data_IF_345171353932
#
_entry.id   IF_345171353932
#
_cell.length_a   1.000
_cell.length_b   1.000
_cell.length_c   1.000
_cell.angle_alpha   90.00
_cell.angle_beta   90.00
_cell.angle_gamma   90.00
#
_symmetry.space_group_name_H-M   'P 1'
#
loop_
_entity.id
_entity.type
_entity.pdbx_description
1 polymer ?
#
# COMPACT_ATOMS: atom_id res chain seq x y z
N UNK A 1 1.76 5.96 47.89
CA UNK A 1 1.96 7.31 47.82
C UNK A 1 0.73 7.00 46.56
N UNK A 2 -0.59 6.57 46.85
CA UNK A 2 -1.50 5.94 45.87
C UNK A 2 -2.66 7.12 45.64
N UNK A 3 -2.36 7.87 43.88
CA UNK A 3 -3.03 8.73 44.06
C UNK A 3 -4.73 7.77 43.53
N UNK A 4 -6.00 8.23 43.69
CA UNK A 4 -7.39 7.36 44.09
C UNK A 4 -8.04 8.47 42.81
N UNK A 5 -8.50 7.73 41.50
CA UNK A 5 -9.39 8.17 40.79
C UNK A 5 -10.40 9.07 40.78
N UNK A 6 -11.14 10.01 41.01
CA UNK A 6 -11.70 10.50 41.10
C UNK A 6 -13.23 10.80 40.06
N UNK A 7 -13.64 9.50 40.05
CA UNK A 7 -15.41 9.42 39.63
C UNK A 7 -16.32 10.55 40.05
N UNK A 8 -16.16 11.12 39.73
CA UNK A 8 -17.58 12.02 39.72
C UNK A 8 -18.55 11.70 39.91
N UNK A 9 -19.29 10.48 40.64
CA UNK A 9 -20.64 10.05 40.35
C UNK A 9 -21.42 11.61 40.65
N UNK A 10 -22.10 12.07 39.03
CA UNK A 10 -23.75 12.52 39.25
C UNK A 10 -24.33 12.39 40.01
N UNK A 11 -24.94 12.45 41.21
CA UNK A 11 -26.08 12.34 41.99
C UNK A 11 -27.37 12.96 41.26
N UNK A 12 -28.17 11.79 40.78
CA UNK A 12 -29.57 11.81 39.90
C UNK A 12 -30.80 12.73 40.77
N UNK A 13 -30.87 13.93 40.54
CA UNK A 13 -32.03 14.51 41.23
C UNK A 13 -33.11 14.13 41.16
N UNK A 14 -33.80 13.22 41.49
CA UNK A 14 -35.06 12.23 41.16
C UNK A 14 -36.26 13.73 41.11
N UNK A 15 -36.65 13.98 40.16
CA UNK A 15 -37.80 14.81 39.91
C UNK A 15 -37.96 15.43 38.69
N UNK A 16 -37.08 15.40 37.11
CA UNK A 16 -37.86 16.04 35.85
C UNK A 16 -37.51 15.15 34.99
N UNK A 17 -38.92 14.57 35.00
CA UNK A 17 -39.75 13.96 33.27
C UNK A 17 -39.15 14.81 32.12
N UNK A 18 -37.51 14.45 31.89
CA UNK A 18 -37.78 15.48 30.49
C UNK A 18 -38.86 14.43 29.14
N UNK A 19 -39.65 15.04 28.47
CA UNK A 19 -40.65 14.88 27.99
C UNK A 19 -39.52 14.11 26.80
N UNK A 20 -40.18 12.77 26.39
CA UNK A 20 -39.09 11.69 25.37
C UNK A 20 -38.60 12.33 24.18
N UNK A 21 -39.44 13.13 23.47
CA UNK A 21 -38.96 14.32 22.76
C UNK A 21 -37.81 14.94 22.88
N UNK A 22 -37.48 15.41 24.04
CA UNK A 22 -36.34 16.37 24.34
C UNK A 22 -35.26 15.47 25.13
N UNK A 23 -35.54 14.08 25.56
CA UNK A 23 -34.69 13.61 25.95
C UNK A 23 -33.91 12.93 24.57
N UNK A 24 -34.76 12.42 23.37
CA UNK A 24 -34.31 12.25 22.35
C UNK A 24 -33.38 13.27 21.82
N UNK A 25 -34.03 14.33 21.62
CA UNK A 25 -32.97 15.68 20.96
C UNK A 25 -31.74 15.95 21.73
N UNK A 26 -31.30 15.79 23.22
CA UNK A 26 -30.37 15.64 23.59
C UNK A 26 -29.48 14.30 24.20
N UNK A 27 -30.47 13.12 23.22
CA UNK A 27 -29.50 11.90 23.20
C UNK A 27 -28.47 12.48 22.72
N UNK A 28 -27.41 12.02 22.89
CA UNK A 28 -25.97 11.64 21.42
C UNK A 28 -26.62 10.79 20.39
N UNK A 29 -26.16 11.03 19.47
CA UNK A 29 -26.64 11.13 17.87
C UNK A 29 -25.89 9.48 18.29
N UNK A 30 -26.64 7.97 17.52
CA UNK A 30 -26.03 6.94 17.51
C UNK A 30 -24.95 7.16 16.56
N UNK A 31 -24.18 6.37 16.75
CA UNK A 31 -22.88 6.00 16.00
C UNK A 31 -23.10 6.15 14.76
N UNK A 32 -22.92 6.58 14.09
CA UNK A 32 -22.83 6.37 12.61
C UNK A 32 -21.93 5.11 11.87
N UNK A 33 -22.93 4.41 11.51
CA UNK A 33 -22.89 3.03 11.09
C UNK A 33 -21.56 3.28 10.07
N UNK A 34 -20.49 2.81 9.94
CA UNK A 34 -19.37 2.71 8.80
C UNK A 34 -20.52 2.38 7.16
N UNK A 35 -19.70 2.77 6.09
CA UNK A 35 -20.45 2.26 5.34
C UNK A 35 -20.58 0.90 4.91
N UNK A 36 -21.24 0.64 4.04
CA UNK A 36 -21.44 -0.53 3.85
C UNK A 36 -20.38 -1.80 3.37
N UNK A 37 -19.71 -1.48 2.58
CA UNK A 37 -18.72 -1.62 1.55
C UNK A 37 -17.49 -1.51 2.12
N UNK A 38 -17.01 -0.39 3.26
CA UNK A 38 -16.16 -0.60 4.16
C UNK A 38 -15.97 -1.62 4.91
N UNK A 39 -17.15 -1.53 5.56
CA UNK A 39 -17.69 -2.81 6.64
C UNK A 39 -16.80 -4.13 5.93
N UNK A 40 -17.42 -4.27 4.78
CA UNK A 40 -17.41 -5.61 4.17
C UNK A 40 -15.79 -5.78 3.79
N UNK A 41 -15.43 -5.10 3.55
CA UNK A 41 -13.53 -4.62 2.88
C UNK A 41 -12.80 -5.20 4.31
N UNK A 42 -13.09 -4.46 5.23
CA UNK A 42 -12.64 -4.92 6.71
C UNK A 42 -13.17 -6.27 7.52
N UNK A 43 -14.37 -6.65 7.04
CA UNK A 43 -14.86 -7.99 7.50
C UNK A 43 -13.98 -9.43 6.75
N UNK A 44 -13.60 -8.50 5.46
CA UNK A 44 -12.96 -9.78 4.48
C UNK A 44 -11.47 -10.04 4.72
N UNK A 45 -10.87 -8.85 5.76
CA UNK A 45 -9.26 -8.48 5.88
C UNK A 45 -9.18 -9.28 7.30
N UNK A 46 -10.28 -9.09 7.76
CA UNK A 46 -10.70 -10.29 9.35
C UNK A 46 -10.85 -11.30 9.10
N UNK A 47 -12.03 -11.78 8.73
CA UNK A 47 -12.20 -13.61 8.40
C UNK A 47 -11.38 -14.03 7.40
N UNK A 48 -10.77 -13.51 6.23
CA UNK A 48 -9.73 -14.94 5.19
C UNK A 48 -8.10 -13.93 5.76
N UNK A 49 -7.40 -14.19 6.81
CA UNK A 49 -6.11 -13.62 6.89
C UNK A 49 -5.32 -14.35 5.51
N UNK A 50 -5.47 -15.58 5.60
CA UNK A 50 -4.70 -16.77 4.49
C UNK A 50 -4.74 -16.09 2.86
N UNK A 51 -6.37 -15.24 2.38
CA UNK A 51 -6.40 -14.93 1.16
C UNK A 51 -5.92 -13.52 1.19
N UNK A 52 -5.30 -13.24 2.14
CA UNK A 52 -4.27 -11.96 2.10
C UNK A 52 -2.86 -12.27 2.13
N UNK A 53 -2.53 -13.38 2.64
CA UNK A 53 -1.50 -14.05 2.53
C UNK A 53 -0.45 -14.17 1.51
N UNK A 54 0.90 -13.73 1.05
CA UNK A 54 1.61 -14.52 -0.16
C UNK A 54 1.89 -15.83 0.31
N UNK A 55 2.08 -16.71 -0.91
CA UNK A 55 2.03 -18.09 -0.30
C UNK A 55 3.73 -18.40 0.09
N UNK A 56 4.67 -17.66 -0.40
CA UNK A 56 6.39 -17.64 0.16
C UNK A 56 6.35 -17.50 1.48
N UNK A 57 5.47 -16.97 2.28
CA UNK A 57 5.05 -16.89 4.26
C UNK A 57 4.75 -18.40 4.33
N UNK A 58 4.50 -19.15 3.73
CA UNK A 58 4.12 -20.47 3.61
C UNK A 58 5.05 -21.38 4.46
N UNK A 59 5.00 -21.91 5.52
CA UNK A 59 6.29 -22.93 5.96
C UNK A 59 6.54 -24.20 4.28
N UNK A 60 8.17 -24.27 4.12
CA UNK A 60 8.15 -25.11 3.29
C UNK A 60 7.52 -26.94 3.13
N UNK A 61 7.29 -27.06 4.41
CA UNK A 61 6.50 -28.28 4.55
C UNK A 61 4.88 -27.50 4.84
N UNK A 62 4.81 -26.73 4.55
CA UNK A 62 2.74 -26.65 4.63
C UNK A 62 2.34 -27.55 3.32
N UNK A 63 1.35 -28.04 4.11
CA UNK A 63 0.71 -29.40 2.96
C UNK A 63 0.12 -28.50 1.81
N UNK A 64 0.28 -28.97 0.47
CA UNK A 64 -0.32 -28.43 -1.06
C UNK A 64 -1.70 -28.13 -0.59
N UNK A 65 -2.07 -29.79 0.12
CA UNK A 65 -3.86 -29.44 0.20
C UNK A 65 -4.19 -27.95 0.80
N UNK A 66 -3.47 -27.70 1.85
CA UNK A 66 -4.10 -26.77 2.83
C UNK A 66 -3.96 -25.51 2.19
N UNK A 67 -3.08 -25.21 0.92
CA UNK A 67 -2.64 -24.01 0.65
C UNK A 67 -3.97 -22.89 0.07
N UNK A 68 -5.06 -23.60 0.08
CA UNK A 68 -6.21 -23.18 -0.54
C UNK A 68 -7.17 -23.32 0.53
N UNK A 69 -6.78 -21.60 1.25
CA UNK A 69 -7.93 -21.76 2.48
C UNK A 69 -8.96 -22.15 2.30
N UNK A 70 -9.72 -21.00 0.78
CA UNK A 70 -10.90 -20.95 0.92
C UNK A 70 -12.04 -22.48 0.96
N UNK A 71 -11.36 -23.43 0.88
CA UNK A 71 -11.81 -24.79 0.94
C UNK A 71 -12.34 -25.47 1.94
N UNK A 72 -11.90 -24.91 2.89
CA UNK A 72 -12.41 -25.24 4.49
C UNK A 72 -13.47 -24.61 5.42
N UNK A 73 -14.02 -23.26 5.22
CA UNK A 73 -14.85 -22.34 5.44
C UNK A 73 -13.96 -21.51 6.52
N UNK A 74 -14.59 -20.52 6.86
CA UNK A 74 -13.90 -19.50 7.47
C UNK A 74 -13.80 -20.12 8.93
N UNK A 75 -13.73 -21.04 10.00
CA UNK A 75 -13.89 -21.35 11.19
C UNK A 75 -12.22 -21.86 10.91
N UNK A 76 -12.39 -22.94 10.12
CA UNK A 76 -10.88 -23.84 9.64
C UNK A 76 -9.74 -22.55 9.19
N UNK A 77 -10.22 -21.74 8.49
CA UNK A 77 -8.96 -20.48 7.96
C UNK A 77 -8.39 -19.97 9.09
N UNK A 78 -9.32 -19.71 10.34
CA UNK A 78 -8.52 -19.29 11.44
C UNK A 78 -7.58 -20.13 12.19
N UNK A 79 -8.42 -21.81 12.59
CA UNK A 79 -7.44 -22.61 12.80
C UNK A 79 -5.81 -22.52 12.05
N UNK A 80 -5.93 -22.40 10.57
CA UNK A 80 -4.81 -22.82 9.94
C UNK A 80 -3.75 -21.26 9.82
N UNK A 81 -4.83 -20.16 10.84
CA UNK A 81 -3.86 -19.00 10.99
C UNK A 81 -2.89 -18.77 11.73
N UNK A 82 -3.47 -19.34 12.69
CA UNK A 82 -2.48 -19.57 14.32
C UNK A 82 -1.11 -19.94 13.89
N UNK A 83 -1.03 -20.55 13.84
CA UNK A 83 0.40 -21.13 13.68
C UNK A 83 1.21 -20.40 12.76
N UNK A 84 0.59 -19.52 12.02
CA UNK A 84 1.15 -18.39 10.68
C UNK A 84 1.73 -16.91 11.83
N UNK A 85 1.04 -16.91 13.21
CA UNK A 85 1.18 -15.90 13.76
C UNK A 85 -0.07 -14.81 12.97
N UNK A 86 -1.39 -15.18 12.44
CA UNK A 86 -2.17 -14.45 11.58
C UNK A 86 -3.63 -14.86 12.37
N UNK A 87 -3.70 -15.40 13.41
CA UNK A 87 -4.81 -15.35 14.46
C UNK A 87 -5.56 -13.78 14.89
N UNK A 88 -6.16 -14.14 15.49
CA UNK A 88 -6.59 -12.80 16.55
C UNK A 88 -5.98 -12.50 17.75
N UNK A 89 -4.55 -11.47 16.88
CA UNK A 89 -3.84 -10.53 18.10
C UNK A 89 -4.28 -9.15 18.41
N UNK A 90 -4.71 -8.86 19.48
CA UNK A 90 -5.43 -7.71 19.94
C UNK A 90 -4.95 -6.28 19.27
N UNK A 91 -3.67 -6.39 18.81
CA UNK A 91 -3.13 -5.15 18.35
C UNK A 91 -3.78 -5.05 17.10
N UNK A 92 -3.59 -6.16 16.22
CA UNK A 92 -4.27 -6.37 14.54
C UNK A 92 -5.97 -5.95 14.85
N UNK A 93 -6.22 -6.68 15.14
CA UNK A 93 -7.96 -6.43 15.39
C UNK A 93 -8.38 -5.12 15.93
N UNK A 94 -7.10 -4.25 16.76
CA UNK A 94 -7.81 -3.04 16.99
C UNK A 94 -7.62 -1.85 15.92
N UNK A 95 -6.19 -1.97 15.09
CA UNK A 95 -6.10 -1.67 14.36
C UNK A 95 -7.02 -1.82 12.84
N UNK A 96 -7.09 -2.75 12.95
CA UNK A 96 -8.49 -3.37 11.83
C UNK A 96 -9.85 -2.47 12.38
N UNK A 97 -10.18 -2.30 13.41
CA UNK A 97 -11.25 -1.67 13.98
C UNK A 97 -10.86 -0.15 13.79
N UNK A 98 -9.47 0.51 13.90
CA UNK A 98 -9.44 2.04 13.62
C UNK A 98 -10.11 2.33 12.40
N UNK A 99 -9.55 1.17 11.45
CA UNK A 99 -9.86 2.00 9.96
C UNK A 99 -11.69 2.07 9.24
N UNK A 100 -12.46 1.46 10.25
CA UNK A 100 -13.76 1.37 10.25
C UNK A 100 -14.20 3.10 10.76
N UNK A 101 -13.20 3.49 12.04
CA UNK A 101 -13.89 4.66 12.57
C UNK A 101 -13.26 6.08 12.16
N UNK A 102 -11.75 5.79 11.71
CA UNK A 102 -11.00 6.82 10.95
C UNK A 102 -11.22 7.21 9.78
N UNK A 103 -10.98 8.53 9.61
CA UNK A 103 -11.56 9.11 8.15
C UNK A 103 -10.56 8.58 6.97
N UNK A 104 -11.31 8.52 5.60
CA UNK A 104 -10.47 8.02 4.32
C UNK A 104 -8.92 8.45 4.98
N UNK A 105 -8.11 7.23 4.43
CA UNK A 105 -6.94 7.59 4.33
C UNK A 105 -6.02 6.02 3.65
N UNK A 106 -4.94 6.86 3.54
CA UNK A 106 -3.81 5.35 2.88
C UNK A 106 -3.33 4.20 3.26
N UNK A 107 -3.53 4.37 5.16
CA UNK A 107 -3.58 3.32 6.06
C UNK A 107 -4.82 1.36 5.13
N UNK A 108 -5.99 2.45 4.76
CA UNK A 108 -7.08 1.71 3.82
C UNK A 108 -6.48 1.23 2.77
N UNK A 109 -5.37 1.27 2.14
CA UNK A 109 -4.53 0.22 1.08
C UNK A 109 -4.24 -0.87 1.61
N UNK A 110 -4.36 -1.27 2.92
CA UNK A 110 -3.86 -2.65 3.53
C UNK A 110 -5.79 -3.56 3.10
N UNK A 111 -6.75 -2.89 2.90
CA UNK A 111 -8.11 -3.46 2.49
C UNK A 111 -8.00 -4.11 1.00
N UNK A 112 -7.26 -3.53 0.30
CA UNK A 112 -6.51 -4.12 -1.40
C UNK A 112 -6.22 -5.37 -1.21
N UNK A 113 -7.05 -6.50 -2.04
CA UNK A 113 -6.79 -7.83 -2.55
C UNK A 113 -5.22 -7.89 -2.57
N UNK A 114 -4.49 -8.89 -2.05
CA UNK A 114 -2.99 -9.13 -2.54
C UNK A 114 -2.60 -8.86 -4.15
N UNK A 115 -3.48 -8.97 -4.81
CA UNK A 115 -3.41 -9.03 -6.22
C UNK A 115 -3.01 -7.43 -6.79
N UNK A 116 -4.19 -7.05 -6.11
CA UNK A 116 -3.93 -5.68 -6.58
C UNK A 116 -3.60 -4.31 -5.80
N UNK A 117 -2.98 -4.85 -4.92
CA UNK A 117 -2.17 -4.30 -4.18
C UNK A 117 -0.46 -4.59 -4.56
N UNK A 118 -0.40 -5.59 -5.08
CA UNK A 118 0.87 -5.93 -5.79
C UNK A 118 1.11 -5.27 -7.13
N UNK A 119 0.14 -5.53 -7.73
CA UNK A 119 -0.17 -4.45 -9.32
C UNK A 119 0.03 -2.96 -8.75
N UNK A 120 -0.49 -2.63 -7.97
CA UNK A 120 -0.41 -1.02 -7.61
C UNK A 120 1.00 -0.66 -7.46
N UNK A 121 1.30 -1.76 -6.41
CA UNK A 121 3.37 -1.47 -6.03
C UNK A 121 3.93 -1.40 -7.36
N UNK A 122 3.48 -2.06 -8.30
CA UNK A 122 4.05 -2.56 -9.23
C UNK A 122 4.24 -1.03 -10.56
N UNK A 123 2.92 -0.16 -10.31
CA UNK A 123 3.04 0.77 -11.59
C UNK A 123 3.55 2.41 -10.60
N UNK A 124 3.57 1.87 -9.07
CA UNK A 124 4.17 2.99 -8.45
C UNK A 124 5.42 3.05 -8.90
N UNK A 125 6.12 2.08 -8.88
CA UNK A 125 7.51 1.07 -9.41
C UNK A 125 7.96 2.20 -11.02
N UNK A 126 6.73 2.08 -11.81
CA UNK A 126 6.96 2.06 -13.16
C UNK A 126 6.69 3.75 -13.21
N UNK A 127 5.84 4.50 -12.18
CA UNK A 127 5.54 6.01 -12.16
C UNK A 127 6.69 6.44 -11.90
N UNK A 128 7.36 6.27 -10.57
CA UNK A 128 8.47 7.09 -10.39
C UNK A 128 9.96 6.42 -11.75
N UNK A 129 9.79 6.01 -12.26
CA UNK A 129 10.77 5.74 -13.29
C UNK A 129 10.15 6.74 -14.98
N UNK A 130 9.25 7.36 -14.75
CA UNK A 130 9.04 8.21 -16.16
C UNK A 130 9.85 8.52 -16.85
N UNK A 131 11.08 9.35 -16.04
CA UNK A 131 12.10 10.01 -17.31
C UNK A 131 12.90 8.90 -17.40
N UNK A 132 12.63 7.45 -17.38
CA UNK A 132 13.62 6.82 -18.02
C UNK A 132 12.80 5.92 -19.10
N UNK A 133 11.71 5.83 -19.57
CA UNK A 133 11.01 6.11 -20.44
C UNK A 133 11.03 7.23 -21.69
N UNK A 134 10.92 8.31 -21.16
CA UNK A 134 10.96 9.08 -22.01
C UNK A 134 11.99 9.56 -22.71
N UNK A 135 13.56 8.68 -22.87
CA UNK A 135 14.85 9.02 -22.85
C UNK A 135 15.17 8.57 -24.29
N UNK A 136 14.53 8.16 -25.33
CA UNK A 136 14.11 7.51 -26.30
C UNK A 136 14.34 8.41 -27.55
N UNK A 137 14.18 9.87 -27.57
CA UNK A 137 14.28 10.62 -28.54
C UNK A 137 15.68 10.42 -29.71
N UNK A 138 16.80 9.95 -29.23
CA UNK A 138 17.97 9.89 -30.28
C UNK A 138 18.60 9.01 -30.32
N UNK A 139 18.47 7.85 -31.07
CA UNK A 139 19.56 7.01 -31.31
C UNK A 139 20.56 7.42 -31.35
N UNK A 140 21.50 7.71 -30.54
CA UNK A 140 23.09 7.36 -30.73
C UNK A 140 23.54 6.04 -31.27
N UNK A 141 23.98 5.70 -31.87
CA UNK A 141 24.81 4.23 -32.09
C UNK A 141 25.51 3.91 -30.73
N UNK A 142 25.54 3.16 -30.32
CA UNK A 142 26.16 2.36 -29.21
C UNK A 142 27.72 2.93 -28.97
N UNK A 143 28.53 2.98 -30.44
CA UNK A 143 29.84 3.55 -30.17
C UNK A 143 30.02 4.83 -29.56
N UNK A 144 28.96 5.54 -29.78
CA UNK A 144 28.68 7.37 -29.11
C UNK A 144 27.95 7.42 -27.99
N UNK A 145 27.31 6.30 -27.44
CA UNK A 145 26.58 6.18 -26.21
C UNK A 145 27.92 5.92 -25.60
N UNK A 146 28.71 5.09 -25.19
CA UNK A 146 29.85 4.84 -24.22
C UNK A 146 30.99 6.15 -24.39
N UNK A 147 31.14 7.05 -25.26
CA UNK A 147 31.81 8.53 -25.14
C UNK A 147 31.61 9.50 -24.58
N UNK A 148 30.11 9.52 -24.23
CA UNK A 148 29.38 10.67 -23.39
C UNK A 148 29.59 9.77 -22.22
N UNK A 149 30.61 9.92 -21.27
CA UNK A 149 30.15 9.70 -20.15
C UNK A 149 29.39 10.40 -19.17
N UNK A 150 28.35 10.02 -18.52
CA UNK A 150 27.52 11.03 -17.96
C UNK A 150 28.29 11.67 -16.74
N UNK A 151 28.11 12.67 -17.09
CA UNK A 151 28.64 13.60 -15.64
C UNK A 151 28.34 12.83 -14.22
N UNK A 152 29.33 12.69 -13.85
CA UNK A 152 28.89 12.21 -12.01
C UNK A 152 27.94 12.93 -11.33
N UNK A 153 27.20 11.98 -10.68
CA UNK A 153 25.75 12.55 -10.36
C UNK A 153 24.49 13.24 -10.86
N UNK A 154 24.54 13.19 -12.05
CA UNK A 154 23.27 13.64 -12.79
C UNK A 154 22.52 11.96 -12.24
N UNK A 155 21.56 12.10 -11.83
CA UNK A 155 20.87 11.14 -10.89
C UNK A 155 19.69 11.21 -12.59
N UNK A 156 19.10 12.09 -13.14
CA UNK A 156 18.26 11.99 -14.46
C UNK A 156 19.07 12.15 -15.76
N UNK A 157 20.36 11.78 -15.95
CA UNK A 157 20.99 11.67 -17.51
C UNK A 157 19.86 10.68 -18.10
N UNK A 158 19.99 11.06 -19.47
CA UNK A 158 18.80 10.13 -20.13
C UNK A 158 19.22 8.68 -20.63
N UNK A 159 18.36 7.78 -20.57
CA UNK A 159 18.60 6.27 -20.96
C UNK A 159 19.15 5.79 -22.05
N UNK A 160 20.02 6.13 -22.75
CA UNK A 160 20.26 5.12 -24.47
C UNK A 160 20.52 4.05 -23.78
N UNK A 161 19.97 3.33 -25.70
CA UNK A 161 20.54 1.68 -25.28
C UNK A 161 19.59 0.95 -25.00
N UNK A 162 19.80 -0.04 -24.21
CA UNK A 162 18.79 -1.41 -23.69
C UNK A 162 18.50 -1.24 -22.65
N UNK A 163 18.98 -0.13 -21.74
CA UNK A 163 17.70 0.07 -20.38
C UNK A 163 15.85 0.71 -20.73
N UNK A 164 15.78 1.49 -22.24
CA UNK A 164 14.73 2.01 -22.05
C UNK A 164 13.83 1.03 -22.49
N UNK A 165 14.37 0.29 -23.75
CA UNK A 165 13.53 -0.57 -24.31
C UNK A 165 13.73 -2.24 -23.26
N UNK A 166 14.19 -2.41 -21.92
CA UNK A 166 14.49 -3.69 -21.06
C UNK A 166 13.10 -3.03 -20.18
N UNK A 167 12.99 -1.45 -20.19
CA UNK A 167 11.59 -1.07 -19.43
C UNK A 167 10.46 -1.12 -19.89
N UNK A 168 10.61 -0.67 -21.31
CA UNK A 168 9.26 -0.82 -22.27
C UNK A 168 8.51 -2.25 -21.91
N UNK A 169 9.32 -3.17 -22.05
CA UNK A 169 9.24 -4.79 -22.46
C UNK A 169 9.11 -5.23 -20.66
N UNK A 170 9.31 -4.44 -20.07
CA UNK A 170 8.75 -4.93 -18.51
C UNK A 170 7.02 -4.34 -18.39
N UNK A 171 7.28 -2.44 -18.78
CA UNK A 171 6.02 -2.59 -18.46
C UNK A 171 4.71 -2.79 -19.03
N UNK A 172 5.14 -3.63 -21.00
CA UNK A 172 4.24 -4.28 -21.82
C UNK A 172 3.89 -5.45 -20.80
N UNK A 173 4.54 -6.73 -20.30
CA UNK A 173 4.25 -7.24 -19.66
C UNK A 173 3.08 -7.46 -18.54
N UNK A 174 2.99 -5.68 -18.19
CA UNK A 174 1.65 -5.52 -17.33
C UNK A 174 0.79 -5.08 -17.70
N UNK A 175 1.06 -4.36 -18.50
CA UNK A 175 -0.32 -3.51 -19.58
C UNK A 175 -0.03 -2.96 -21.07
N UNK A 176 -0.27 -3.56 -21.94
CA UNK A 176 -0.17 -3.35 -23.38
C UNK A 176 -0.05 -1.63 -23.41
N UNK A 177 -0.54 -0.89 -22.67
CA UNK A 177 -0.73 0.51 -22.70
C UNK A 177 0.07 1.56 -21.71
N UNK A 178 0.93 0.40 -20.42
CA UNK A 178 1.25 1.09 -19.60
C UNK A 178 2.26 2.51 -19.69
N UNK A 179 3.04 2.32 -21.16
CA UNK A 179 4.26 3.24 -21.12
C UNK A 179 3.46 4.49 -21.79
N UNK A 180 2.39 4.03 -22.71
CA UNK A 180 1.10 5.37 -22.86
C UNK A 180 0.69 6.01 -22.10
N UNK A 181 0.61 5.85 -20.70
CA UNK A 181 -0.14 5.87 -19.60
C UNK A 181 0.75 6.44 -18.78
N UNK A 182 1.97 6.13 -18.78
CA UNK A 182 3.33 6.99 -17.79
C UNK A 182 3.74 8.27 -18.32
N UNK A 183 3.46 7.92 -19.55
CA UNK A 183 4.42 8.94 -20.14
C UNK A 183 2.90 10.48 -20.61
N UNK A 184 1.93 10.32 -20.40
CA UNK A 184 0.75 11.10 -21.19
C UNK A 184 -0.15 11.37 -19.64
N UNK A 185 0.16 10.55 -18.81
CA UNK A 185 -1.23 10.70 -18.03
C UNK A 185 -0.11 10.85 -16.53
N UNK A 186 1.06 10.04 -15.90
CA UNK A 186 1.53 10.33 -14.53
C UNK A 186 2.39 11.97 -14.85
N UNK A 187 2.04 12.82 -13.81
CA UNK A 187 2.19 14.05 -13.67
C UNK A 187 4.10 13.50 -13.44
N UNK A 188 4.91 14.99 -13.69
CA UNK A 188 6.17 15.06 -13.15
C UNK A 188 6.13 15.19 -11.59
N UNK A 189 7.24 13.99 -11.90
CA UNK A 189 7.63 13.62 -10.12
C UNK A 189 8.96 14.39 -9.67
N UNK A 190 8.69 15.67 -9.46
CA UNK A 190 10.41 16.15 -8.81
C UNK A 190 10.69 15.99 -7.69
N UNK A 191 10.27 15.75 -6.73
CA UNK A 191 10.09 15.28 -5.34
C UNK A 191 10.77 14.28 -5.08
N UNK A 192 10.72 13.37 -6.48
CA UNK A 192 11.06 11.63 -6.48
C UNK A 192 12.23 11.19 -7.75
N UNK A 193 13.44 11.92 -7.65
CA UNK A 193 14.47 11.75 -8.42
C UNK A 193 14.89 9.85 -8.12
N UNK A 194 14.43 9.41 -9.54
CA UNK A 194 14.64 8.22 -8.83
C UNK A 194 16.69 7.97 -9.86
N UNK A 195 17.50 7.39 -8.90
CA UNK A 195 18.63 6.95 -9.57
C UNK A 195 18.20 5.97 -10.86
N UNK A 196 18.58 6.19 -12.03
CA UNK A 196 19.00 5.16 -12.48
C UNK A 196 20.05 4.33 -13.11
N UNK A 197 20.91 4.46 -12.29
CA UNK A 197 22.17 4.01 -12.33
C UNK A 197 22.23 2.24 -12.30
N UNK A 198 20.96 2.02 -11.73
CA UNK A 198 21.07 0.27 -11.61
C UNK A 198 20.49 0.12 -12.81
N UNK A 199 19.73 0.36 -13.34
CA UNK A 199 19.09 0.24 -15.02
C UNK A 199 20.16 0.72 -16.36
N UNK A 200 21.30 0.92 -16.02
CA UNK A 200 22.42 1.36 -16.52
C UNK A 200 23.30 -0.02 -16.45
N UNK A 201 23.71 -0.34 -15.02
CA UNK A 201 24.31 -1.66 -15.03
C UNK A 201 23.81 -2.57 -15.67
N UNK A 202 22.45 -2.68 -15.32
CA UNK A 202 21.74 -3.96 -15.45
C UNK A 202 20.00 -3.82 -15.79
N UNK A 203 20.42 -3.85 -17.72
CA UNK A 203 18.80 -3.20 -18.39
C UNK A 203 17.87 -4.68 -17.87
N UNK A 204 18.40 -5.86 -18.37
CA UNK A 204 17.15 -7.14 -17.76
C UNK A 204 17.03 -7.00 -16.90
N UNK A 205 17.46 -6.41 -15.51
CA UNK A 205 16.22 -6.72 -14.57
C UNK A 205 15.40 -5.35 -14.48
N UNK A 206 14.87 -4.31 -15.07
CA UNK A 206 14.03 -3.25 -14.80
C UNK A 206 12.86 -3.87 -14.28
N UNK A 207 12.44 -5.00 -14.63
CA UNK A 207 10.97 -5.32 -13.71
C UNK A 207 11.13 -5.79 -12.45
N UNK A 208 12.03 -6.20 -11.91
CA UNK A 208 12.18 -6.66 -11.05
C UNK A 208 12.99 -5.29 -10.10
N UNK A 209 13.99 -4.39 -10.65
CA UNK A 209 13.69 -2.95 -9.98
C UNK A 209 12.72 -2.26 -9.79
N UNK A 210 11.91 -1.91 -10.87
CA UNK A 210 10.66 -1.25 -10.81
C UNK A 210 9.42 -1.89 -9.40
N UNK A 211 9.54 -3.50 -9.35
CA UNK A 211 8.79 -3.63 -8.50
C UNK A 211 9.27 -3.71 -6.84
N UNK A 212 10.52 -3.79 -6.74
CA UNK A 212 11.31 -3.77 -5.38
C UNK A 212 10.91 -2.16 -4.65
N UNK A 213 11.39 -1.50 -5.83
CA UNK A 213 11.01 0.41 -5.67
C UNK A 213 9.80 0.84 -5.51
N UNK A 214 8.74 0.15 -5.96
CA UNK A 214 7.36 0.31 -6.07
C UNK A 214 6.74 -0.09 -4.72
N UNK A 215 7.44 -1.55 -4.49
CA UNK A 215 6.87 -2.23 -2.94
C UNK A 215 7.90 -1.12 -1.81
N UNK A 216 8.65 -0.49 -2.02
CA UNK A 216 9.41 -0.13 -1.15
C UNK A 216 9.20 1.28 -0.60
N UNK A 217 8.74 2.17 -1.90
CA UNK A 217 7.71 3.32 -2.05
C UNK A 217 6.31 3.25 -0.58
N UNK A 218 5.51 2.19 -1.86
CA UNK A 218 4.38 1.92 -0.61
C UNK A 218 4.19 1.73 0.56
N UNK A 219 5.72 0.74 1.07
CA UNK A 219 5.47 0.88 2.65
C UNK A 219 6.19 1.89 3.24
N UNK A 220 6.67 2.57 2.46
CA UNK A 220 7.48 4.17 3.15
C UNK A 220 6.31 4.88 3.74
N UNK A 221 5.41 4.94 2.11
CA UNK A 221 4.00 5.78 2.42
C UNK A 221 3.63 5.32 3.31
N UNK A 222 3.05 4.17 3.37
CA UNK A 222 2.11 3.64 4.99
C UNK A 222 2.87 4.09 6.44
N UNK A 223 4.41 3.49 6.31
CA UNK A 223 4.88 4.22 7.63
C UNK A 223 5.15 5.58 7.75
N UNK A 224 4.80 6.69 6.90
CA UNK A 224 4.91 7.74 6.98
C UNK A 224 4.17 8.45 7.71
N UNK A 225 2.74 8.03 7.43
CA UNK A 225 1.60 7.97 7.75
C UNK A 225 1.24 7.77 8.92
N UNK A 226 1.13 6.51 9.36
CA UNK A 226 1.12 5.88 10.43
C UNK A 226 2.26 6.18 11.84
N UNK A 227 3.15 7.05 11.34
CA UNK A 227 3.80 7.72 12.65
C UNK A 227 3.25 8.38 13.90
N UNK A 228 2.05 8.93 13.61
CA UNK A 228 1.16 9.43 14.65
C UNK A 228 0.62 8.44 14.95
N UNK A 229 0.43 7.11 14.83
CA UNK A 229 -1.22 6.03 15.45
C UNK A 229 -0.02 5.12 15.47
N UNK A 230 -0.41 4.44 16.91
CA UNK A 230 0.12 3.40 17.74
C UNK A 230 -0.42 1.77 16.91
N UNK A 231 -1.57 1.92 16.11
CA UNK A 231 -1.61 0.99 15.11
C UNK A 231 -1.21 0.32 14.10
N UNK A 232 0.32 1.57 13.54
CA UNK A 232 0.57 1.84 12.21
C UNK A 232 1.46 0.20 12.27
N UNK A 233 2.10 -0.61 13.06
CA UNK A 233 2.95 -1.78 12.96
C UNK A 233 2.36 -2.58 12.19
N UNK A 234 1.02 -3.19 13.34
CA UNK A 234 0.50 -3.99 12.94
C UNK A 234 -0.23 -4.25 10.81
N UNK A 235 -0.96 -2.83 10.74
CA UNK A 235 -1.16 -2.25 9.28
C UNK A 235 0.11 -2.73 8.13
N UNK A 236 1.31 -2.04 8.76
CA UNK A 236 2.02 -2.11 7.90
C UNK A 236 2.73 -3.79 7.80
N UNK A 237 2.58 -4.54 8.89
CA UNK A 237 3.47 -6.05 8.78
C UNK A 237 2.11 -6.57 7.95
N UNK A 238 0.94 -6.41 7.78
CA UNK A 238 -0.56 -6.79 7.40
C UNK A 238 -0.49 -6.46 5.42
N UNK A 239 0.12 -5.31 5.40
CA UNK A 239 0.52 -5.20 4.31
C UNK A 239 1.88 -5.87 3.48
N UNK A 240 2.96 -6.10 4.19
CA UNK A 240 4.02 -6.60 4.26
C UNK A 240 4.13 -8.31 3.45
N UNK A 241 2.75 -8.91 4.41
CA UNK A 241 1.99 -10.11 4.02
C UNK A 241 1.94 -10.56 3.20
N UNK A 242 0.57 -9.27 2.37
CA UNK A 242 0.44 -9.54 0.81
C UNK A 242 1.63 -9.84 0.00
N UNK A 243 2.91 -8.85 0.24
CA UNK A 243 4.22 -9.11 -0.92
C UNK A 243 4.60 -10.76 -0.81
N UNK A 244 5.72 -10.53 -1.62
CA UNK A 244 6.59 -12.23 -1.68
C UNK A 244 7.75 -11.93 -0.28
N UNK A 245 7.86 -12.60 0.22
CA UNK A 245 8.95 -12.64 1.93
C UNK A 245 9.92 -12.17 0.96
N UNK A 246 10.91 -12.58 -0.35
CA UNK A 246 11.79 -11.93 -0.75
C UNK A 246 11.35 -10.17 -1.01
N UNK A 247 10.22 -9.34 -1.39
CA UNK A 247 10.45 -8.52 -1.35
C UNK A 247 9.95 -7.86 0.00
N UNK A 248 9.45 -8.61 0.97
CA UNK A 248 9.03 -7.75 1.99
C UNK A 248 10.37 -7.84 3.02
N UNK A 249 11.38 -8.47 2.83
CA UNK A 249 12.72 -8.63 3.26
C UNK A 249 13.62 -6.78 3.15
N UNK A 250 12.97 -6.36 1.91
CA UNK A 250 13.04 -4.88 2.01
C UNK A 250 12.84 -4.17 3.00
N UNK A 251 13.93 -3.16 3.19
CA UNK A 251 13.40 -1.65 3.99
C UNK A 251 12.45 -1.03 3.52
N UNK A 252 11.43 -0.69 4.32
CA UNK A 252 10.59 0.52 3.53
C UNK A 252 11.87 1.92 3.07
N UNK A 253 10.95 2.81 1.97
CA UNK A 253 12.49 4.06 1.52
C UNK A 253 11.64 4.97 2.80
N UNK A 254 12.87 5.52 3.39
CA UNK A 254 12.85 6.84 3.91
C UNK A 254 12.22 7.55 2.94
N UNK A 255 10.87 8.48 3.73
CA UNK A 255 10.28 9.58 2.93
C UNK A 255 10.25 10.63 3.77
N UNK A 256 10.82 11.93 2.60
CA UNK A 256 10.49 13.12 3.18
C UNK A 256 9.25 13.96 3.23
N UNK A 257 8.45 14.04 4.06
CA UNK A 257 7.10 15.01 3.69
C UNK A 257 6.62 15.24 2.06
N UNK A 258 7.76 16.26 1.91
CA UNK A 258 7.41 16.54 0.31
C UNK A 258 7.37 15.28 -0.81
N UNK A 259 8.27 13.89 -0.32
CA UNK A 259 7.92 13.09 -0.85
C UNK A 259 6.81 11.85 -0.62
N UNK A 260 6.50 11.89 0.40
CA UNK A 260 5.20 11.27 0.69
C UNK A 260 3.67 12.07 0.40
N UNK A 261 3.95 13.55 0.33
CA UNK A 261 2.73 14.48 -0.39
C UNK A 261 2.66 14.25 -1.96
N UNK A 262 3.34 14.06 -2.48
CA UNK A 262 3.80 13.21 -4.19
C UNK A 262 3.59 12.81 -4.34
N UNK A 263 3.71 11.79 -3.92
CA UNK A 263 3.45 9.81 -3.69
C UNK A 263 2.08 9.92 -3.16
N UNK A 264 1.40 10.65 -2.32
CA UNK A 264 0.46 10.36 -1.91
C UNK A 264 -0.97 11.22 -3.08
N UNK A 265 -0.49 12.16 -3.72
CA UNK A 265 -1.06 12.83 -4.69
C UNK A 265 -1.14 11.75 -6.17
N UNK A 266 -0.19 11.29 -6.41
CA UNK A 266 0.18 10.25 -7.22
C UNK A 266 -0.98 9.31 -7.34
N UNK A 267 -1.10 8.79 -5.87
CA UNK A 267 -1.96 7.25 -5.77
C UNK A 267 -3.58 8.19 -6.16
N UNK A 268 -3.50 8.98 -5.44
CA UNK A 268 -5.26 9.64 -5.14
C UNK A 268 -5.61 9.93 -6.04
N UNK A 269 -4.96 10.71 -6.97
CA UNK A 269 -5.44 11.48 -7.91
C UNK A 269 -5.04 10.98 -9.32
N UNK A 270 -4.41 10.30 -9.68
CA UNK A 270 -4.01 9.46 -10.97
C UNK A 270 -3.65 7.69 -10.76
N UNK A 271 -3.05 7.45 -10.40
CA UNK A 271 -2.67 5.45 -9.94
C UNK A 271 -4.33 4.99 -9.60
N UNK A 272 -4.53 5.17 -8.83
CA UNK A 272 -5.91 4.44 -8.76
C UNK A 272 -7.00 5.47 -8.56
N UNK A 273 -7.70 5.68 -9.46
CA UNK A 273 -9.22 6.50 -10.15
C UNK A 273 -8.50 5.77 -11.37
N UNK A 274 -7.52 5.49 -12.27
CA UNK A 274 -7.30 5.69 -13.58
C UNK A 274 -6.89 3.92 -13.08
N UNK A 275 -6.58 2.93 -12.30
CA UNK A 275 -5.80 1.92 -12.68
C UNK A 275 -6.61 1.09 -11.49
N UNK A 276 -7.39 1.15 -10.59
CA UNK A 276 -7.74 0.85 -9.97
C UNK A 276 -9.22 0.96 -9.57
N UNK A 277 -10.05 1.59 -10.38
CA UNK A 277 -11.16 2.38 -9.98
C UNK A 277 -12.18 1.70 -9.02
N UNK A 278 -12.07 0.50 -9.21
CA UNK A 278 -12.60 -0.46 -8.08
C UNK A 278 -12.73 -0.30 -6.50
N UNK A 279 -11.70 0.37 -5.74
CA UNK A 279 -11.12 0.61 -4.58
C UNK A 279 -10.67 2.50 -4.76
N UNK A 280 -11.06 2.91 -5.21
CA UNK A 280 -11.27 4.52 -5.40
C UNK A 280 -11.95 4.92 -3.97
N UNK A 281 -13.53 4.76 -4.22
CA UNK A 281 -14.21 4.84 -2.51
C UNK A 281 -13.61 4.13 -1.40
N UNK A 282 -12.28 3.56 -1.32
CA UNK A 282 -11.21 3.30 -0.04
C UNK A 282 -11.21 5.03 0.39
N UNK A 283 -10.66 5.95 -0.17
CA UNK A 283 -10.00 6.75 0.43
C UNK A 283 -11.18 8.53 -0.47
#
# INVERSE_FOLDING_TARGET
>A
MTLLSTVAAAEAAPGAYLPGALAAALAPAPPALPDPALARAVADLAQRPLAHLHPSWLPADWPLAWRRADRFGPAAADVLAQPLGLGAEGDRDAAIHRLLQAPPSLARLVLMPRSDLRLLAWWLGLAVHQAGFASERRMLPAQLADSIAPLPGALAAPLIGSAPRAMRRAARRLDRHAVAFILKRVPALPALPMNLAPLRAHPPGAGRLMAERGYRLLCGLLAAEARHEACAAPLLQALRRKFPRRLAALSPAPLTPAQAAQLRELLLLNLIPERFPAWHWLF
#
